data_IF_566737871400
#
_entry.id   IF_566737871400
#
_cell.length_a   1.000
_cell.length_b   1.000
_cell.length_c   1.000
_cell.angle_alpha   90.00
_cell.angle_beta   90.00
_cell.angle_gamma   90.00
#
_symmetry.space_group_name_H-M   'P 1'
#
loop_
_entity.id
_entity.type
_entity.pdbx_description
1 polymer ?
#
# COMPACT_ATOMS: atom_id res chain seq x y z
N UNK A 1 35.61 -20.83 -3.48
CA UNK A 1 34.44 -21.59 -1.80
C UNK A 1 33.69 -22.15 -3.16
N UNK A 2 33.29 -23.66 -2.56
CA UNK A 2 32.09 -24.57 -3.46
C UNK A 2 31.17 -23.74 -3.60
N UNK A 3 29.99 -23.74 -4.44
CA UNK A 3 28.72 -23.31 -4.36
C UNK A 3 27.86 -24.08 -3.29
N UNK A 4 28.30 -25.45 -2.62
CA UNK A 4 27.19 -25.51 -1.54
C UNK A 4 27.55 -24.48 -0.45
N UNK A 5 28.82 -23.84 -0.29
CA UNK A 5 29.06 -22.76 0.70
C UNK A 5 28.31 -21.30 0.47
N UNK A 6 27.84 -21.35 -0.97
CA UNK A 6 27.18 -20.06 -0.71
C UNK A 6 25.69 -20.07 -0.16
N UNK A 7 25.81 -18.57 0.56
CA UNK A 7 24.39 -18.20 1.13
C UNK A 7 23.61 -18.06 -0.29
N UNK A 8 22.02 -18.04 0.20
CA UNK A 8 20.75 -17.78 -0.46
C UNK A 8 20.95 -16.84 -1.49
N UNK A 9 21.14 -16.26 -1.30
CA UNK A 9 21.31 -14.87 -2.15
C UNK A 9 22.43 -14.63 -2.97
N UNK A 10 23.60 -15.75 -2.81
CA UNK A 10 24.79 -15.57 -3.73
C UNK A 10 24.63 -16.67 -4.81
N UNK A 11 23.81 -18.08 -4.38
CA UNK A 11 23.11 -18.67 -5.41
C UNK A 11 22.38 -18.31 -6.48
N UNK A 12 20.87 -17.42 -5.74
CA UNK A 12 20.54 -16.58 -6.44
C UNK A 12 21.45 -15.48 -7.78
N UNK A 13 22.31 -15.02 -6.77
CA UNK A 13 23.00 -14.13 -8.45
C UNK A 13 24.04 -14.88 -8.85
N UNK A 14 24.28 -16.36 -8.99
CA UNK A 14 25.14 -17.28 -9.26
C UNK A 14 24.35 -17.57 -10.27
N UNK A 15 23.20 -18.14 -10.22
CA UNK A 15 22.22 -18.29 -10.94
C UNK A 15 21.62 -17.63 -11.80
N UNK A 16 21.14 -16.46 -11.86
CA UNK A 16 20.78 -15.18 -12.63
C UNK A 16 21.91 -14.91 -13.64
N UNK A 17 23.19 -15.01 -12.95
CA UNK A 17 24.60 -14.45 -14.08
C UNK A 17 24.44 -15.54 -15.09
N UNK A 18 24.62 -16.77 -14.74
CA UNK A 18 24.13 -17.41 -15.68
C UNK A 18 23.16 -17.66 -16.64
N UNK A 19 21.87 -17.66 -16.29
CA UNK A 19 20.67 -17.49 -17.22
C UNK A 19 21.15 -16.29 -17.79
N UNK A 20 21.68 -14.83 -17.16
CA UNK A 20 21.27 -13.78 -18.20
C UNK A 20 22.56 -14.13 -19.23
N UNK A 21 23.54 -14.56 -19.40
CA UNK A 21 24.65 -15.24 -20.53
C UNK A 21 23.88 -16.23 -21.90
N UNK A 22 22.92 -17.06 -21.10
CA UNK A 22 22.36 -17.49 -22.10
C UNK A 22 21.44 -16.48 -23.29
N UNK A 23 21.04 -16.98 -24.54
CA UNK A 23 20.20 -16.27 -25.05
C UNK A 23 18.73 -16.77 -25.92
N UNK A 24 17.82 -16.94 -24.47
CA UNK A 24 16.89 -17.95 -24.50
C UNK A 24 15.88 -17.45 -25.85
N UNK A 25 15.22 -18.37 -26.35
CA UNK A 25 13.66 -17.75 -27.08
C UNK A 25 12.38 -16.75 -25.93
N UNK A 26 12.88 -17.97 -24.92
CA UNK A 26 11.88 -17.89 -23.93
C UNK A 26 12.27 -17.81 -22.49
N UNK A 27 11.98 -16.93 -21.30
CA UNK A 27 12.64 -16.56 -20.22
C UNK A 27 12.07 -16.86 -19.38
N UNK A 28 11.63 -17.81 -18.13
CA UNK A 28 10.64 -17.65 -17.25
C UNK A 28 11.69 -17.05 -15.50
N UNK A 29 11.20 -16.12 -15.57
CA UNK A 29 11.76 -15.44 -13.91
C UNK A 29 10.93 -15.66 -12.88
N UNK A 30 11.03 -16.37 -12.00
CA UNK A 30 9.89 -17.18 -10.82
C UNK A 30 10.38 -16.14 -9.57
N UNK A 31 9.70 -14.85 -9.17
CA UNK A 31 10.21 -13.91 -7.80
C UNK A 31 11.56 -13.48 -7.45
N UNK A 32 12.55 -14.10 -8.41
CA UNK A 32 14.22 -13.44 -8.64
C UNK A 32 14.45 -12.26 -8.29
N UNK A 33 13.60 -11.01 -8.64
CA UNK A 33 14.19 -9.58 -8.27
C UNK A 33 13.84 -9.14 -7.22
N UNK A 34 12.97 -10.09 -6.22
CA UNK A 34 12.97 -9.65 -5.17
C UNK A 34 14.35 -9.46 -3.84
N UNK A 35 15.38 -10.49 -4.38
CA UNK A 35 16.26 -11.31 -3.86
C UNK A 35 17.54 -10.30 -4.23
N UNK A 36 18.55 -10.12 -3.13
CA UNK A 36 19.56 -9.25 -3.09
C UNK A 36 19.71 -7.65 -2.60
N UNK A 37 20.85 -6.82 -2.83
CA UNK A 37 20.85 -5.66 -2.96
C UNK A 37 20.10 -4.76 -3.83
N UNK A 38 20.31 -3.62 -3.59
CA UNK A 38 19.65 -2.65 -4.18
C UNK A 38 20.92 -2.64 -5.58
N UNK A 39 22.03 -3.11 -6.00
CA UNK A 39 23.00 -2.48 -6.94
C UNK A 39 22.87 -4.05 -7.71
N UNK A 40 22.45 -4.74 -7.70
CA UNK A 40 22.19 -6.13 -7.86
C UNK A 40 21.07 -6.17 -8.49
N UNK A 41 19.45 -5.99 -8.24
CA UNK A 41 18.44 -5.66 -8.46
C UNK A 41 18.28 -4.68 -9.74
N UNK A 42 19.28 -3.68 -10.26
CA UNK A 42 19.73 -3.04 -11.16
C UNK A 42 20.15 -3.68 -12.06
N UNK A 43 21.04 -4.59 -12.05
CA UNK A 43 21.89 -5.33 -12.87
C UNK A 43 21.15 -6.22 -13.45
N UNK A 44 20.01 -7.16 -12.67
CA UNK A 44 19.12 -7.82 -13.22
C UNK A 44 18.14 -6.88 -14.12
N UNK A 45 17.67 -6.02 -13.51
CA UNK A 45 16.17 -5.52 -14.49
C UNK A 45 16.92 -4.76 -15.74
N UNK A 46 18.04 -4.47 -15.58
CA UNK A 46 18.85 -3.69 -16.97
C UNK A 46 18.99 -5.63 -17.85
N UNK A 47 19.70 -6.40 -17.33
CA UNK A 47 19.92 -7.41 -18.40
C UNK A 47 18.53 -8.34 -18.94
N UNK A 48 17.52 -8.42 -17.71
CA UNK A 48 16.22 -8.55 -17.85
C UNK A 48 15.64 -7.51 -19.37
N UNK A 49 15.65 -6.43 -19.53
CA UNK A 49 15.38 -5.58 -20.22
C UNK A 49 16.27 -5.75 -21.33
N UNK A 50 17.29 -6.17 -21.55
CA UNK A 50 18.10 -6.42 -23.10
C UNK A 50 17.17 -7.35 -23.46
N UNK A 51 17.08 -9.05 -22.92
CA UNK A 51 16.67 -10.37 -23.36
C UNK A 51 15.13 -10.21 -23.55
N UNK A 52 14.21 -9.18 -23.14
CA UNK A 52 12.74 -8.57 -23.56
C UNK A 52 12.84 -8.18 -25.06
N UNK A 53 14.13 -7.66 -25.67
CA UNK A 53 14.43 -7.74 -27.20
C UNK A 53 14.76 -8.40 -27.94
N UNK A 54 14.85 -9.50 -27.59
CA UNK A 54 15.13 -10.98 -28.49
C UNK A 54 14.29 -12.39 -27.66
N UNK A 55 14.09 -11.94 -26.98
CA UNK A 55 13.03 -13.41 -25.77
C UNK A 55 11.94 -13.14 -25.60
N UNK A 56 10.61 -14.25 -25.70
CA UNK A 56 9.37 -13.71 -24.74
C UNK A 56 10.12 -13.85 -23.00
N UNK A 57 9.43 -13.13 -22.51
CA UNK A 57 9.83 -12.86 -21.52
C UNK A 57 8.12 -13.50 -20.21
N UNK A 58 8.08 -14.58 -19.48
CA UNK A 58 7.16 -14.65 -18.20
C UNK A 58 7.49 -14.30 -17.14
N UNK A 59 7.21 -13.73 -16.47
CA UNK A 59 7.21 -12.76 -15.37
C UNK A 59 6.62 -13.13 -14.53
N UNK A 60 6.66 -13.79 -13.41
CA UNK A 60 5.99 -14.81 -12.33
C UNK A 60 6.59 -13.88 -10.57
N UNK A 61 5.40 -12.98 -10.62
CA UNK A 61 5.83 -12.50 -9.29
C UNK A 61 4.47 -11.76 -8.57
N UNK A 62 4.27 -11.34 -7.15
CA UNK A 62 3.35 -10.44 -6.61
C UNK A 62 3.87 -8.96 -5.86
N UNK A 63 4.57 -8.45 -6.89
CA UNK A 63 5.12 -7.01 -6.73
C UNK A 63 4.08 -6.27 -8.18
N UNK A 64 2.99 -5.55 -7.42
CA UNK A 64 2.75 -4.32 -8.73
C UNK A 64 3.61 -3.86 -9.36
N UNK A 65 4.49 -2.92 -8.42
CA UNK A 65 5.46 -2.00 -9.41
C UNK A 65 6.07 -2.59 -10.32
N UNK A 66 6.36 -4.12 -9.93
CA UNK A 66 7.34 -4.61 -11.20
C UNK A 66 6.43 -4.77 -12.38
N UNK A 67 5.61 -5.43 -11.91
CA UNK A 67 4.52 -5.60 -13.20
C UNK A 67 3.78 -4.24 -13.81
N UNK A 68 4.12 -3.34 -13.40
CA UNK A 68 3.83 -2.05 -14.75
C UNK A 68 4.90 -1.65 -15.04
N UNK A 69 6.05 -1.95 -14.86
CA UNK A 69 7.30 -1.49 -15.37
C UNK A 69 7.97 -2.38 -16.11
N UNK A 70 8.03 -3.50 -15.99
CA UNK A 70 8.27 -4.65 -16.92
C UNK A 70 7.12 -5.35 -18.22
N UNK A 71 5.92 -5.41 -17.62
CA UNK A 71 4.92 -6.62 -18.10
C UNK A 71 4.27 -5.22 -18.85
N UNK A 72 3.96 -6.03 -20.10
CA UNK A 72 2.75 -5.36 -21.50
C UNK A 72 1.78 -6.18 -21.62
N UNK A 73 1.37 -6.84 -20.60
CA UNK A 73 0.09 -8.46 -20.61
C UNK A 73 0.38 -8.71 -19.74
N UNK A 74 -0.90 -8.89 -18.70
CA UNK A 74 -0.87 -9.89 -17.61
C UNK A 74 -1.82 -10.76 -17.60
N UNK A 75 -0.99 -12.52 -16.71
CA UNK A 75 -2.43 -13.41 -16.56
C UNK A 75 -2.46 -13.36 -15.23
N UNK A 76 -3.78 -13.42 -14.87
CA UNK A 76 -3.82 -13.99 -12.93
C UNK A 76 -4.18 -15.11 -13.10
N UNK A 77 -3.68 -16.02 -12.06
CA UNK A 77 -4.05 -17.49 -12.00
C UNK A 77 -4.30 -17.37 -10.45
N UNK A 78 -6.10 -18.01 -10.30
CA UNK A 78 -6.32 -18.77 -9.26
C UNK A 78 -6.79 -20.05 -9.25
N UNK A 79 -6.28 -20.52 -8.34
CA UNK A 79 -6.20 -22.40 -7.89
C UNK A 79 -5.58 -23.12 -9.29
N UNK A 80 -4.76 -22.81 -9.73
CA UNK A 80 -3.99 -23.53 -10.98
C UNK A 80 -5.00 -23.32 -12.50
N UNK A 81 -5.87 -22.08 -12.36
CA UNK A 81 -6.74 -21.74 -13.64
C UNK A 81 -7.01 -20.19 -13.69
N UNK A 82 -6.65 -20.29 -15.02
CA UNK A 82 -6.34 -18.68 -15.49
C UNK A 82 -7.92 -18.05 -15.27
N UNK A 83 -7.71 -16.69 -14.46
CA UNK A 83 -9.00 -16.05 -14.11
C UNK A 83 -9.07 -14.71 -14.79
N UNK A 84 -8.04 -14.13 -15.10
CA UNK A 84 -7.80 -12.83 -16.19
C UNK A 84 -6.52 -12.74 -17.27
N UNK A 85 -6.78 -12.47 -18.35
CA UNK A 85 -5.82 -12.47 -18.87
C UNK A 85 -5.83 -11.38 -20.11
N UNK A 86 -4.80 -10.07 -20.57
CA UNK A 86 -4.91 -9.23 -20.96
C UNK A 86 -3.86 -7.80 -21.19
N UNK A 87 -3.72 -6.80 -21.25
CA UNK A 87 -3.18 -5.98 -21.35
C UNK A 87 -4.03 -4.82 -20.39
N UNK A 88 -4.99 -5.33 -20.07
CA UNK A 88 -5.40 -4.23 -18.29
C UNK A 88 -4.91 -4.43 -17.67
N UNK A 89 -3.31 -4.23 -17.49
CA UNK A 89 -3.01 -4.87 -16.03
C UNK A 89 -3.97 -4.09 -14.85
N UNK A 90 -3.92 -2.73 -15.02
CA UNK A 90 -4.70 -2.41 -13.78
C UNK A 90 -6.14 -2.91 -13.45
N UNK A 91 -7.05 -3.28 -14.14
CA UNK A 91 -8.00 -4.05 -13.88
C UNK A 91 -8.06 -5.53 -13.22
N UNK A 92 -6.78 -6.54 -13.88
CA UNK A 92 -6.20 -7.09 -12.96
C UNK A 92 -5.69 -7.52 -11.44
N UNK A 93 -4.85 -5.99 -11.35
CA UNK A 93 -4.41 -6.21 -9.87
C UNK A 93 -5.50 -6.11 -9.59
N UNK A 94 -6.36 -5.07 -9.65
CA UNK A 94 -7.44 -4.68 -8.64
C UNK A 94 -8.13 -5.90 -8.76
N UNK A 95 -8.28 -7.06 -9.46
CA UNK A 95 -8.87 -8.55 -8.96
C UNK A 95 -7.86 -9.41 -8.41
N UNK A 96 -6.75 -8.83 -8.64
CA UNK A 96 -5.74 -10.09 -7.80
C UNK A 96 -5.89 -9.40 -6.38
N UNK A 97 -5.81 -8.11 -5.63
CA UNK A 97 -6.17 -7.61 -4.64
C UNK A 97 -7.79 -8.38 -4.13
N UNK A 98 -9.04 -7.90 -4.86
CA UNK A 98 -10.16 -8.13 -4.42
C UNK A 98 -10.14 -10.02 -4.28
N UNK A 99 -9.61 -10.84 -4.93
CA UNK A 99 -9.17 -12.37 -4.08
C UNK A 99 -8.53 -12.36 -3.61
N UNK A 100 -7.65 -11.11 -2.90
CA UNK A 100 -6.55 -11.54 -1.43
C UNK A 100 -7.44 -10.75 -0.04
N UNK A 101 -8.46 -10.43 -0.30
CA UNK A 101 -9.04 -9.34 0.37
C UNK A 101 -9.96 -10.21 2.06
N UNK A 102 -9.77 -10.70 2.50
CA UNK A 102 -10.29 -11.32 3.75
C UNK A 102 -10.76 -9.66 4.54
N UNK A 103 -11.20 -9.12 4.32
CA UNK A 103 -11.76 -7.94 4.94
C UNK A 103 -11.79 -7.34 6.46
N UNK A 104 -11.33 -7.91 7.36
CA UNK A 104 -11.51 -7.66 8.60
C UNK A 104 -10.59 -6.84 9.34
N UNK A 105 -11.11 -5.62 9.99
CA UNK A 105 -10.37 -4.57 10.43
C UNK A 105 -9.74 -5.66 11.50
N UNK A 106 -8.32 -5.47 11.72
CA UNK A 106 -7.43 -6.17 12.69
C UNK A 106 -7.31 -4.90 13.91
N UNK A 107 -8.29 -5.19 15.08
CA UNK A 107 -7.86 -4.73 16.30
C UNK A 107 -6.71 -4.64 17.18
N UNK A 108 -5.78 -4.15 17.53
CA UNK A 108 -4.68 -4.13 18.58
C UNK A 108 -4.56 -2.88 19.20
N UNK A 109 -4.13 -3.52 21.26
CA UNK A 109 -3.90 -2.58 21.95
C UNK A 109 -4.18 -3.00 23.04
N UNK A 110 -3.96 -1.75 23.96
CA UNK A 110 -4.26 -2.14 25.27
C UNK A 110 -5.74 -2.09 26.10
N UNK A 111 -6.60 -1.53 24.92
CA UNK A 111 -8.13 -1.17 25.42
C UNK A 111 -8.45 0.06 25.96
N UNK A 112 -7.34 1.45 26.13
CA UNK A 112 -7.60 2.23 26.73
C UNK A 112 -8.18 3.55 25.67
N UNK A 113 -8.44 2.75 24.66
CA UNK A 113 -9.00 3.07 23.51
C UNK A 113 -9.63 2.99 22.57
N UNK A 114 -10.80 3.58 22.11
CA UNK A 114 -11.58 2.99 21.05
C UNK A 114 -11.78 3.58 20.04
N UNK A 115 -11.93 3.59 18.62
CA UNK A 115 -12.64 4.25 17.38
C UNK A 115 -13.95 3.89 17.43
N UNK A 116 -14.94 4.92 17.70
CA UNK A 116 -16.62 4.69 17.60
C UNK A 116 -16.71 4.77 16.14
N UNK A 117 -16.18 5.95 15.77
CA UNK A 117 -16.88 5.45 14.03
C UNK A 117 -15.74 6.17 13.12
N UNK A 118 -15.90 6.45 11.90
CA UNK A 118 -14.85 6.97 10.95
C UNK A 118 -15.89 7.22 9.36
N UNK A 119 -15.63 8.44 9.17
CA UNK A 119 -16.43 9.15 7.91
C UNK A 119 -15.33 9.41 7.45
N UNK A 120 -15.46 9.00 6.08
CA UNK A 120 -14.15 9.36 4.59
C UNK A 120 -15.08 10.55 3.88
N UNK A 121 -14.51 11.44 3.72
CA UNK A 121 -15.49 12.34 2.43
C UNK A 121 -14.63 13.08 1.46
N UNK A 122 -15.23 12.68 0.23
CA UNK A 122 -14.66 13.47 -0.95
C UNK A 122 -15.74 14.05 -2.00
N UNK A 123 -15.52 15.24 -2.28
CA UNK A 123 -16.59 16.37 -3.01
C UNK A 123 -18.04 15.83 -2.53
N UNK A 124 -18.85 15.38 -3.13
CA UNK A 124 -20.16 14.76 -2.95
C UNK A 124 -20.46 13.67 -2.14
N UNK A 125 -19.10 12.61 -2.26
CA UNK A 125 -19.26 11.03 -1.64
C UNK A 125 -18.95 11.16 -0.15
N UNK A 126 -19.39 9.86 0.50
CA UNK A 126 -18.86 9.70 1.80
C UNK A 126 -18.89 8.21 1.86
N UNK A 127 -18.33 7.57 2.44
CA UNK A 127 -18.50 6.27 2.96
C UNK A 127 -18.05 6.22 4.79
N UNK A 128 -18.82 4.98 4.67
CA UNK A 128 -17.95 4.74 6.74
C UNK A 128 -16.94 3.32 6.67
N UNK A 129 -16.98 2.67 8.18
CA UNK A 129 -16.29 1.59 8.10
C UNK A 129 -17.14 0.23 7.32
N UNK A 130 -15.75 -0.15 6.84
CA UNK A 130 -15.90 -1.40 5.91
C UNK A 130 -16.61 -0.97 4.28
N UNK A 131 -17.07 0.71 3.73
CA UNK A 131 -17.77 0.72 3.02
C UNK A 131 -16.22 1.41 2.14
N UNK A 132 -16.16 1.49 0.58
CA UNK A 132 -15.30 2.08 -0.30
C UNK A 132 -15.53 3.18 -0.78
N UNK A 133 -14.67 4.57 -0.31
CA UNK A 133 -14.83 5.76 -0.97
C UNK A 133 -14.01 5.71 -2.11
N UNK A 134 -14.75 5.82 -3.52
CA UNK A 134 -14.50 6.72 -4.90
C UNK A 134 -13.56 8.08 -4.67
N UNK A 135 -12.36 8.17 -4.83
CA UNK A 135 -12.00 9.29 -5.30
C UNK A 135 -11.51 9.69 -6.41
N UNK A 136 -11.15 10.25 -7.24
CA UNK A 136 -10.51 11.06 -8.71
C UNK A 136 -9.01 11.74 -7.79
N UNK A 137 -8.27 11.09 -8.80
CA UNK A 137 -7.20 11.86 -8.18
C UNK A 137 -7.10 13.18 -8.73
N UNK A 138 -6.34 13.91 -7.16
CA UNK A 138 -6.34 15.48 -7.17
C UNK A 138 -7.26 15.52 -6.34
N UNK A 139 -8.80 14.75 -6.22
CA UNK A 139 -9.36 15.45 -5.18
C UNK A 139 -9.07 15.40 -3.99
N UNK A 140 -9.92 16.46 -3.04
CA UNK A 140 -9.57 16.47 -1.50
C UNK A 140 -10.49 15.20 -0.58
N UNK A 141 -9.76 14.90 0.39
CA UNK A 141 -9.94 14.15 0.82
C UNK A 141 -9.97 14.62 2.86
N UNK A 142 -11.10 14.52 3.34
CA UNK A 142 -11.66 14.77 4.68
C UNK A 142 -12.07 13.33 5.26
N UNK A 143 -11.04 12.94 6.29
CA UNK A 143 -11.41 12.17 8.03
C UNK A 143 -11.82 12.32 8.89
N UNK A 144 -13.17 11.85 9.68
CA UNK A 144 -13.43 12.61 10.51
C UNK A 144 -13.91 10.86 11.34
N UNK A 145 -13.15 11.23 12.55
CA UNK A 145 -13.56 10.06 13.77
C UNK A 145 -14.09 10.69 15.08
N UNK A 146 -14.34 9.55 14.88
CA UNK A 146 -15.25 9.75 16.41
C UNK A 146 -14.44 8.50 17.82
N UNK A 147 -13.46 9.21 18.06
CA UNK A 147 -12.67 8.38 19.52
C UNK A 147 -13.40 8.05 21.07
N UNK A 148 -13.50 7.31 21.61
CA UNK A 148 -13.97 6.79 23.16
C UNK A 148 -12.52 6.70 23.52
N UNK A 149 -11.72 7.27 24.93
CA UNK A 149 -11.07 7.55 25.79
C UNK A 149 -11.51 6.83 27.08
N UNK A 150 -10.74 5.65 27.82
CA UNK A 150 -11.57 5.59 29.09
C UNK A 150 -10.92 7.04 30.05
N UNK A 151 -11.53 6.72 31.17
CA UNK A 151 -11.66 7.87 31.90
C UNK A 151 -10.41 8.63 33.08
N UNK A 152 -9.46 7.46 32.71
CA UNK A 152 -7.92 7.26 33.47
C UNK A 152 -7.15 8.33 32.43
N UNK A 153 -7.15 7.88 30.97
CA UNK A 153 -6.53 8.39 29.96
C UNK A 153 -6.35 9.78 30.04
N UNK A 154 -5.47 10.31 30.36
CA UNK A 154 -5.42 12.05 30.21
C UNK A 154 -4.55 12.37 29.30
N UNK A 155 -3.77 11.57 28.19
CA UNK A 155 -3.37 12.40 27.65
C UNK A 155 -3.07 11.08 25.96
N UNK A 156 -3.46 11.29 25.09
CA UNK A 156 -3.25 10.67 23.65
C UNK A 156 -2.76 11.21 22.39
N UNK A 157 -2.38 10.42 21.94
CA UNK A 157 -2.17 11.22 20.32
C UNK A 157 -2.82 9.83 19.50
N UNK A 158 -3.07 10.87 18.22
CA UNK A 158 -4.02 10.03 17.31
C UNK A 158 -2.86 9.69 15.59
N UNK A 159 -2.71 9.32 15.18
CA UNK A 159 -1.85 8.88 13.83
C UNK A 159 -3.18 8.14 12.89
N UNK A 160 -2.47 9.17 11.75
CA UNK A 160 -3.09 8.29 10.39
C UNK A 160 -2.22 8.02 9.69
N UNK A 161 -2.60 6.49 9.22
CA UNK A 161 -1.47 5.90 7.82
C UNK A 161 -2.16 5.61 6.98
N UNK A 162 -2.41 6.47 5.83
CA UNK A 162 -2.81 6.24 4.43
C UNK A 162 -1.65 4.56 3.70
N UNK A 163 -1.93 3.28 3.78
CA UNK A 163 -1.55 2.10 3.00
C UNK A 163 -2.15 1.99 1.52
N UNK A 164 -0.63 1.72 0.62
CA UNK A 164 -1.16 1.28 -0.14
C UNK A 164 -1.99 -0.40 -0.21
N UNK A 165 -2.66 -0.92 -1.53
CA UNK A 165 -2.88 -2.54 -1.37
C UNK A 165 -1.43 -3.28 -1.05
N UNK A 166 -0.45 -3.13 -1.41
CA UNK A 166 0.79 -3.41 -0.95
C UNK A 166 1.85 -3.34 0.36
N UNK A 167 0.11 -2.98 1.15
CA UNK A 167 0.79 -2.62 2.86
C UNK A 167 1.95 -1.65 2.59
N UNK A 168 2.18 -0.79 1.50
CA UNK A 168 3.12 0.01 1.68
C UNK A 168 3.01 1.09 2.27
N UNK A 169 3.16 1.82 3.27
CA UNK A 169 2.61 3.41 3.81
C UNK A 169 2.82 4.51 2.74
N UNK A 170 1.98 4.93 2.29
CA UNK A 170 2.07 6.15 1.54
C UNK A 170 1.82 7.57 2.21
N UNK A 171 0.80 8.17 2.77
CA UNK A 171 0.64 9.23 3.44
C UNK A 171 0.68 8.75 5.19
N UNK A 172 1.63 9.33 5.82
CA UNK A 172 1.69 9.28 7.45
C UNK A 172 1.20 11.14 8.36
N UNK A 173 0.05 10.53 7.85
CA UNK A 173 -0.70 12.10 8.88
C UNK A 173 -0.09 12.48 10.70
N UNK A 174 0.84 13.02 10.91
CA UNK A 174 1.50 13.45 12.27
C UNK A 174 -0.21 13.76 12.94
N UNK A 175 -0.51 13.64 14.14
CA UNK A 175 -1.06 14.44 15.11
C UNK A 175 -0.51 15.89 15.61
N UNK A 176 -1.06 16.56 15.64
CA UNK A 176 -0.77 17.90 16.21
C UNK A 176 -1.11 18.24 17.80
N UNK A 177 -0.75 17.83 18.45
CA UNK A 177 -0.84 17.61 20.25
C UNK A 177 -2.44 17.69 20.42
N UNK A 178 -2.95 16.24 21.13
CA UNK A 178 -4.38 16.26 21.20
C UNK A 178 -4.38 16.87 23.06
N UNK A 179 -3.27 17.31 23.51
CA UNK A 179 -3.08 17.88 24.61
C UNK A 179 -4.38 18.55 25.32
N UNK A 180 -5.11 19.47 24.09
CA UNK A 180 -5.57 20.78 24.66
C UNK A 180 -7.59 19.93 24.64
N UNK A 181 -7.90 18.49 23.80
CA UNK A 181 -9.06 18.77 23.89
C UNK A 181 -9.17 17.32 24.81
N UNK A 182 -8.25 16.96 25.66
CA UNK A 182 -8.57 15.72 26.50
C UNK A 182 -8.83 16.86 27.96
N UNK A 183 -10.47 16.48 28.69
CA UNK A 183 -10.65 16.36 30.06
C UNK A 183 -11.66 17.55 30.28
N UNK A 184 -11.13 19.03 29.98
CA UNK A 184 -11.84 19.39 31.00
C UNK A 184 -13.42 20.05 30.86
N UNK A 185 -13.45 19.35 29.53
CA UNK A 185 -14.88 19.44 28.92
C UNK A 185 -15.77 17.98 28.79
N UNK A 186 -15.44 16.89 28.55
CA UNK A 186 -15.99 15.68 28.33
C UNK A 186 -16.34 14.37 29.08
N UNK A 187 -17.29 14.49 29.73
CA UNK A 187 -17.19 13.66 31.00
C UNK A 187 -17.62 12.06 30.48
N UNK A 188 -18.04 11.88 29.01
CA UNK A 188 -18.52 10.61 28.60
C UNK A 188 -16.96 10.25 27.53
N UNK A 189 -15.89 11.16 27.57
CA UNK A 189 -14.32 10.65 27.05
C UNK A 189 -14.54 10.33 25.86
N UNK A 190 -15.93 10.72 24.67
CA UNK A 190 -16.03 10.98 23.60
C UNK A 190 -15.28 11.84 22.73
N UNK A 191 -14.34 11.81 21.74
CA UNK A 191 -13.66 13.20 21.17
C UNK A 191 -13.92 13.03 19.30
N UNK A 192 -14.43 13.66 18.98
CA UNK A 192 -14.58 14.13 17.31
C UNK A 192 -13.65 14.75 16.65
N UNK A 193 -12.90 14.43 15.83
CA UNK A 193 -11.41 14.80 14.94
C UNK A 193 -11.89 15.15 13.69
N UNK A 194 -11.27 15.79 12.99
CA UNK A 194 -11.32 16.30 11.52
C UNK A 194 -9.87 16.39 10.95
N UNK A 195 -9.65 15.43 10.49
CA UNK A 195 -8.54 15.71 9.28
C UNK A 195 -8.66 16.08 8.02
N UNK A 196 -8.03 16.90 6.78
CA UNK A 196 -8.18 17.51 5.40
C UNK A 196 -6.78 16.99 5.17
N UNK A 197 -7.01 15.98 4.19
CA UNK A 197 -6.04 16.18 3.05
C UNK A 197 -6.27 16.84 1.52
N UNK A 198 -5.35 18.42 1.23
CA UNK A 198 -5.89 18.47 0.28
C UNK A 198 -5.44 18.11 -0.94
N UNK A 199 -6.12 17.82 -2.39
CA UNK A 199 -5.38 17.59 -3.20
C UNK A 199 -4.89 15.80 -3.57
N UNK A 200 -5.28 15.05 -3.20
CA UNK A 200 -4.90 13.53 -2.88
C UNK A 200 -4.04 13.08 -4.10
N UNK A 201 -2.78 12.94 -4.40
CA UNK A 201 -1.78 12.58 -4.90
C UNK A 201 -1.56 11.18 -5.35
N UNK A 202 -2.63 10.25 -5.14
CA UNK A 202 -1.95 8.99 -4.61
C UNK A 202 -2.66 8.33 -6.16
N UNK A 203 -1.97 7.07 -6.48
CA UNK A 203 -2.03 6.07 -7.80
C UNK A 203 -2.73 5.80 -7.78
N UNK A 204 -3.19 5.20 -8.38
CA UNK A 204 -4.46 4.25 -9.04
C UNK A 204 -4.95 2.81 -8.14
N UNK A 205 -5.77 2.31 -7.78
CA UNK A 205 -6.19 1.20 -6.92
C UNK A 205 -6.60 1.57 -5.26
N UNK A 206 -6.71 0.40 -4.72
CA UNK A 206 -7.58 0.38 -3.03
C UNK A 206 -6.14 1.09 -2.44
N UNK A 207 -6.64 1.79 -1.36
CA UNK A 207 -5.80 2.51 0.03
C UNK A 207 -6.68 1.98 1.28
N UNK A 208 -6.09 1.99 1.87
CA UNK A 208 -6.58 1.52 3.48
C UNK A 208 -5.95 3.02 4.60
N UNK A 209 -7.13 3.21 5.05
CA UNK A 209 -6.68 4.40 5.93
C UNK A 209 -6.47 3.33 7.46
N UNK A 210 -5.63 3.09 8.15
CA UNK A 210 -5.04 2.85 9.76
C UNK A 210 -5.38 3.80 10.66
N UNK A 211 -5.83 3.56 11.46
CA UNK A 211 -6.03 4.77 12.70
C UNK A 211 -5.31 4.27 14.13
N UNK A 212 -4.43 4.66 14.42
CA UNK A 212 -3.57 4.12 15.53
C UNK A 212 -3.95 5.41 16.46
N UNK A 213 -4.15 4.90 18.17
CA UNK A 213 -4.32 5.91 19.12
C UNK A 213 -3.23 5.75 20.32
N UNK A 214 -2.31 6.03 20.30
CA UNK A 214 -1.03 5.99 21.23
C UNK A 214 -1.09 6.48 22.66
N UNK A 215 0.01 6.38 23.68
CA UNK A 215 0.31 6.71 24.87
C UNK A 215 1.13 8.05 24.45
N UNK A 216 0.51 9.26 25.00
CA UNK A 216 1.29 10.08 24.75
C UNK A 216 3.01 10.35 24.55
N UNK A 217 3.79 9.83 25.59
CA UNK A 217 5.02 9.18 25.48
C UNK A 217 5.47 7.94 24.11
N UNK A 218 4.04 7.70 23.79
CA UNK A 218 4.64 6.48 22.56
C UNK A 218 5.08 5.15 23.01
N UNK A 219 5.43 4.51 24.42
CA UNK A 219 4.99 3.96 25.37
C UNK A 219 4.61 2.83 25.22
N UNK A 220 3.04 3.10 24.97
CA UNK A 220 2.14 1.86 24.50
C UNK A 220 1.24 2.34 23.49
N UNK A 221 0.49 1.00 22.69
CA UNK A 221 -0.61 1.45 22.13
C UNK A 221 -1.82 1.49 22.74
N UNK A 222 -2.32 2.36 22.75
CA UNK A 222 -4.09 2.03 23.37
C UNK A 222 -5.18 1.55 22.66
N UNK A 223 -4.84 1.91 21.06
CA UNK A 223 -5.58 1.04 20.05
C UNK A 223 -5.33 1.46 18.61
N UNK A 224 -5.34 0.34 17.96
CA UNK A 224 -5.14 0.34 16.38
C UNK A 224 -5.64 -0.29 15.72
N UNK A 225 -6.11 0.03 14.57
CA UNK A 225 -7.27 -0.17 13.68
C UNK A 225 -6.60 -0.26 12.16
N UNK A 226 -6.08 -1.54 11.69
CA UNK A 226 -5.90 -1.77 10.32
C UNK A 226 -6.88 -1.63 9.34
N UNK A 227 -7.13 -0.99 8.58
CA UNK A 227 -7.99 -0.90 7.53
C UNK A 227 -8.96 -0.16 7.71
N UNK A 228 -9.61 0.38 8.83
CA UNK A 228 -10.83 1.19 9.44
C UNK A 228 -11.16 1.72 8.23
N UNK A 229 -11.01 2.80 7.37
CA UNK A 229 -11.35 3.12 5.88
C UNK A 229 -10.60 2.27 5.13
N UNK A 230 -11.82 2.50 3.88
CA UNK A 230 -11.07 1.66 2.62
C UNK A 230 -11.52 3.11 1.33
N UNK A 231 -10.15 3.53 0.83
CA UNK A 231 -9.98 4.07 -0.52
C UNK A 231 -10.37 3.55 -1.55
N UNK A 232 -10.89 4.13 -2.76
CA UNK A 232 -10.58 2.75 -4.08
C UNK A 232 -9.99 4.86 -5.14
N UNK A 233 -8.74 5.20 -5.63
CA UNK A 233 -8.36 5.99 -5.98
C UNK A 233 -8.65 5.83 -7.77
N UNK A 234 -9.30 6.29 -8.51
CA UNK A 234 -8.68 6.77 -9.90
C UNK A 234 -8.12 7.31 -10.80
N UNK A 235 -7.27 6.73 -11.10
CA UNK A 235 -6.23 8.04 -12.07
C UNK A 235 -6.38 7.41 -13.63
N UNK A 236 -6.50 8.89 -14.34
CA UNK A 236 -6.64 8.49 -15.77
C UNK A 236 -5.35 7.71 -17.16
N UNK A 237 -4.23 7.17 -15.73
CA UNK A 237 -3.07 6.94 -16.42
C UNK A 237 -2.45 6.33 -15.38
N UNK A 238 -3.10 5.30 -14.84
CA UNK A 238 -2.04 4.69 -13.40
C UNK A 238 -0.51 4.27 -14.62
N UNK A 239 0.37 4.36 -13.57
CA UNK A 239 1.80 3.46 -13.29
C UNK A 239 2.38 3.04 -11.92
N UNK A 240 2.99 2.82 -12.24
CA UNK A 240 4.11 2.01 -10.85
C UNK A 240 4.46 2.89 -10.20
N UNK A 241 4.26 4.12 -9.90
CA UNK A 241 4.84 5.40 -8.80
C UNK A 241 3.68 5.16 -7.65
N UNK A 242 3.83 5.50 -6.23
CA UNK A 242 3.10 5.68 -4.87
C UNK A 242 2.25 6.80 -5.08
N UNK A 243 3.31 7.82 -5.60
CA UNK A 243 2.13 9.03 -6.18
C UNK A 243 2.45 9.67 -7.28
N UNK A 244 1.61 10.29 -7.86
CA UNK A 244 1.37 11.18 -8.96
C UNK A 244 1.73 12.37 -8.81
N UNK A 245 2.85 13.47 -9.10
CA UNK A 245 3.06 14.65 -8.62
C UNK A 245 2.76 15.39 -10.15
N UNK A 246 1.53 16.47 -10.16
CA UNK A 246 1.74 17.35 -11.38
C UNK A 246 2.77 18.52 -11.46
N UNK A 247 3.90 18.36 -13.01
CA UNK A 247 4.64 19.09 -12.82
C UNK A 247 4.26 19.77 -13.78
N UNK A 248 5.64 21.26 -13.71
CA UNK A 248 4.99 22.57 -14.98
C UNK A 248 6.57 21.67 -15.57
N UNK A 249 6.12 22.16 -17.07
CA UNK A 249 6.91 21.88 -17.77
C UNK A 249 7.49 23.43 -18.37
N UNK A 250 8.89 23.79 -18.14
CA UNK A 250 9.21 24.75 -19.46
C UNK A 250 10.12 24.21 -20.68
N UNK A 251 10.06 25.06 -21.50
CA UNK A 251 10.91 24.44 -22.52
C UNK A 251 11.48 26.03 -23.26
#
# INVERSE_FOLDING_TARGET
MPVQNYSSGMKVRLGFSVAAQMEPDVLIIDEVLAVGDVGFRYKCLNAIGKLMKSAAVIFVTHSMPQIYRICSDIMLLNGGKSFVQGKDLSKAIDQYFEMSNDGEVQIAGTGEASLKDIILISGANLSRANEILNVNYGEDLQIKLKIKLESHVEKARVKLVLWNQDLIPVIDVLDKDLRSFLIHNNPQGLIELSVFLPGLSLNNGKHYVSVLIDSFDLSSHYCKYDKAGILNISVARPNGALLLVPGKWEI
#
